data_IF_041558290784
#
_entry.id   IF_041558290784
#
_cell.length_a   1.000
_cell.length_b   1.000
_cell.length_c   1.000
_cell.angle_alpha   90.00
_cell.angle_beta   90.00
_cell.angle_gamma   90.00
#
_symmetry.space_group_name_H-M   'P 1'
#
loop_
_entity.id
_entity.type
_entity.pdbx_description
1 polymer ?
#
# COMPACT_ATOMS: atom_id res chain seq x y z
N UNK A 1 42.90 -30.09 -5.60
CA UNK A 1 41.55 -29.91 -6.08
C UNK A 1 40.46 -29.06 -5.72
N UNK A 2 39.71 -29.31 -7.12
CA UNK A 2 38.53 -28.40 -7.38
C UNK A 2 38.37 -27.19 -6.47
N UNK A 3 39.15 -26.25 -6.83
CA UNK A 3 37.71 -24.80 -7.09
C UNK A 3 36.98 -25.13 -7.40
N UNK A 4 35.85 -24.90 -6.81
CA UNK A 4 34.46 -25.29 -7.13
C UNK A 4 33.85 -23.65 -8.18
N UNK A 5 33.71 -23.39 -9.21
CA UNK A 5 33.26 -21.61 -9.39
C UNK A 5 31.86 -22.17 -9.23
N UNK A 6 31.30 -20.88 -8.70
CA UNK A 6 29.83 -20.43 -8.32
C UNK A 6 29.60 -20.08 -9.04
N UNK A 7 29.56 -20.25 -10.49
CA UNK A 7 28.59 -19.41 -11.43
C UNK A 7 26.86 -20.29 -11.17
N UNK A 8 26.67 -19.05 -10.40
CA UNK A 8 24.93 -18.68 -10.09
C UNK A 8 24.16 -18.32 -11.40
N UNK A 9 24.69 -18.17 -12.35
CA UNK A 9 23.84 -17.31 -13.61
C UNK A 9 22.24 -18.07 -13.74
N UNK A 10 22.05 -18.62 -12.84
CA UNK A 10 20.37 -18.61 -12.95
C UNK A 10 19.67 -17.77 -13.11
N UNK A 11 18.98 -17.29 -13.81
CA UNK A 11 17.82 -15.83 -13.63
C UNK A 11 17.36 -16.02 -12.64
N UNK A 12 17.78 -15.62 -12.03
CA UNK A 12 16.94 -14.85 -10.24
C UNK A 12 15.74 -14.85 -10.84
N UNK A 13 14.79 -15.64 -10.03
CA UNK A 13 13.48 -15.86 -10.08
C UNK A 13 13.65 -14.14 -10.09
N UNK A 14 12.12 -13.27 -10.80
CA UNK A 14 11.40 -12.11 -10.74
C UNK A 14 11.62 -12.09 -8.94
N UNK A 15 12.41 -11.44 -8.31
CA UNK A 15 12.03 -10.95 -6.84
C UNK A 15 11.46 -9.27 -6.88
N UNK A 16 10.27 -9.58 -7.51
CA UNK A 16 9.59 -8.50 -7.82
C UNK A 16 8.23 -8.73 -7.94
N UNK A 17 7.43 -9.52 -7.24
CA UNK A 17 6.38 -9.26 -7.02
C UNK A 17 6.76 -8.62 -5.33
N UNK A 18 6.68 -7.52 -5.73
CA UNK A 18 6.11 -6.86 -4.78
C UNK A 18 4.50 -6.73 -4.48
N UNK A 19 4.67 -7.11 -3.43
CA UNK A 19 3.39 -7.81 -3.16
C UNK A 19 2.20 -6.28 -3.45
N UNK A 20 1.73 -6.18 -3.89
CA UNK A 20 0.47 -4.63 -4.06
C UNK A 20 0.35 -4.34 -3.01
N UNK A 21 0.86 -2.82 -2.24
CA UNK A 21 -0.18 -2.95 -1.07
C UNK A 21 -1.28 -2.52 -0.92
N UNK A 22 -2.02 -3.22 0.51
CA UNK A 22 -3.32 -2.94 0.34
C UNK A 22 -3.96 -2.23 0.35
N UNK A 23 -4.32 -2.25 -1.17
CA UNK A 23 -5.32 -0.99 -1.43
C UNK A 23 -6.59 -1.10 -1.01
N UNK A 24 -7.14 0.06 -0.44
CA UNK A 24 -8.92 -0.38 -0.18
C UNK A 24 -9.30 1.34 -0.98
N UNK A 25 -9.98 1.09 -1.90
CA UNK A 25 -10.61 1.50 -2.84
C UNK A 25 -11.89 2.44 -1.73
N UNK A 26 -11.89 3.80 -2.06
CA UNK A 26 -12.97 4.77 -0.51
C UNK A 26 -13.32 5.85 -1.62
N UNK A 27 -14.63 6.03 -1.44
CA UNK A 27 -15.85 7.19 -1.71
C UNK A 27 -15.93 8.51 -1.25
N UNK A 28 -14.81 8.69 -0.27
CA UNK A 28 -14.54 9.76 0.47
C UNK A 28 -13.42 9.95 0.96
N UNK A 29 -13.22 11.30 0.75
CA UNK A 29 -11.89 12.04 1.15
C UNK A 29 -11.79 11.73 2.85
N UNK A 30 -12.44 11.63 3.79
CA UNK A 30 -12.46 11.44 5.05
C UNK A 30 -12.73 10.06 4.84
N UNK A 31 -11.65 9.34 5.24
CA UNK A 31 -11.21 7.89 5.98
C UNK A 31 -10.88 7.30 7.21
N UNK A 32 -12.17 7.04 8.41
CA UNK A 32 -12.06 6.64 9.32
C UNK A 32 -11.51 4.81 9.24
N UNK A 33 -10.14 4.75 9.62
CA UNK A 33 -9.39 3.04 9.52
C UNK A 33 -9.55 2.72 10.92
N UNK A 34 -10.15 1.53 11.12
CA UNK A 34 -10.63 1.18 12.48
C UNK A 34 -9.64 0.27 12.97
N UNK A 35 -8.40 -0.41 12.02
CA UNK A 35 -7.24 -1.14 12.63
C UNK A 35 -7.24 -2.47 13.16
N UNK A 36 -8.33 -3.04 13.43
CA UNK A 36 -8.86 -3.97 14.22
C UNK A 36 -8.28 -4.07 15.54
N UNK A 37 -6.88 -5.04 15.38
CA UNK A 37 -6.13 -5.28 15.93
C UNK A 37 -4.87 -4.42 16.03
N UNK A 38 -4.75 -3.68 15.34
CA UNK A 38 -3.46 -3.24 15.49
C UNK A 38 -3.26 -1.66 15.36
N UNK A 39 -4.18 -0.37 15.99
CA UNK A 39 -4.60 0.46 16.41
C UNK A 39 -5.91 0.54 16.35
N UNK A 40 -6.20 1.87 17.44
CA UNK A 40 -7.52 2.02 17.95
C UNK A 40 -8.14 3.22 16.65
N UNK A 41 -9.11 3.32 15.90
CA UNK A 41 -9.61 4.12 15.20
C UNK A 41 -9.41 5.66 15.02
N UNK A 42 -8.71 5.44 14.03
CA UNK A 42 -7.99 6.83 13.20
C UNK A 42 -9.03 7.75 12.41
N UNK A 43 -8.64 8.58 12.11
CA UNK A 43 -9.28 9.19 10.84
C UNK A 43 -8.04 9.68 9.73
N UNK A 44 -8.25 10.02 8.48
CA UNK A 44 -7.66 10.01 7.64
C UNK A 44 -7.82 10.76 6.90
N UNK A 45 -7.45 11.67 6.34
CA UNK A 45 -8.06 12.90 5.47
C UNK A 45 -6.69 12.80 3.89
N UNK A 46 -7.39 11.83 3.19
CA UNK A 46 -6.81 12.16 1.57
C UNK A 46 -6.64 13.05 0.86
N UNK A 47 -5.39 13.62 0.52
CA UNK A 47 -5.75 14.75 -0.11
C UNK A 47 -6.08 14.89 -1.81
N UNK A 48 -6.86 15.42 -2.34
CA UNK A 48 -7.40 15.17 -3.43
C UNK A 48 -6.12 15.33 -4.23
N UNK A 49 -5.32 15.98 -4.24
CA UNK A 49 -4.05 16.23 -5.29
C UNK A 49 -3.32 14.95 -5.72
N UNK A 50 -3.91 13.91 -4.76
CA UNK A 50 -2.42 13.00 -4.50
C UNK A 50 -3.39 11.50 -4.89
N UNK A 51 -4.57 11.91 -4.32
CA UNK A 51 -5.54 10.57 -4.66
C UNK A 51 -5.54 9.64 -3.60
N UNK A 52 -4.64 9.74 -3.01
CA UNK A 52 -4.76 8.63 -2.18
C UNK A 52 -4.00 9.26 -0.49
N UNK A 53 -4.35 8.05 0.85
CA UNK A 53 -3.84 8.36 1.70
C UNK A 53 -2.88 6.84 2.54
N UNK A 54 -1.78 6.71 3.68
CA UNK A 54 -1.94 5.22 4.05
C UNK A 54 -1.91 5.27 5.53
N UNK A 55 -2.33 4.74 6.03
CA UNK A 55 -2.46 4.46 7.69
C UNK A 55 -1.33 4.12 8.13
N UNK A 56 -0.36 4.78 8.60
CA UNK A 56 0.75 4.76 9.39
C UNK A 56 1.22 3.38 10.20
N UNK A 57 -0.15 3.26 10.62
CA UNK A 57 -0.11 2.11 11.96
C UNK A 57 0.09 0.55 11.34
N UNK A 58 -1.22 0.42 10.08
CA UNK A 58 -1.56 -0.92 9.49
C UNK A 58 -1.26 -0.58 8.13
N UNK A 59 -0.27 0.20 7.34
CA UNK A 59 -0.01 0.04 6.11
C UNK A 59 -0.96 0.27 5.07
N UNK A 60 -2.46 0.02 5.66
CA UNK A 60 -3.12 -0.23 4.46
C UNK A 60 -3.05 1.56 3.96
N UNK A 61 -3.28 1.20 2.36
CA UNK A 61 -3.24 2.39 1.63
C UNK A 61 -4.87 2.99 1.31
N UNK A 62 -5.59 3.96 1.51
CA UNK A 62 -6.57 4.21 1.05
C UNK A 62 -6.71 5.32 -0.43
N UNK A 63 -7.40 4.77 -1.28
CA UNK A 63 -7.11 5.05 -2.43
C UNK A 63 -8.76 5.79 -2.99
N UNK A 64 -8.97 7.13 -3.35
CA UNK A 64 -10.00 7.44 -3.93
C UNK A 64 -10.31 6.96 -5.04
N UNK A 65 -11.89 6.63 -5.41
CA UNK A 65 -12.61 6.38 -6.42
C UNK A 65 -12.43 7.45 -7.45
N UNK A 66 -12.21 7.17 -8.73
CA UNK A 66 -12.45 8.20 -9.47
C UNK A 66 -13.81 9.19 -9.61
N UNK A 67 -13.67 10.66 -9.63
CA UNK A 67 -15.10 11.10 -8.92
C UNK A 67 -15.82 11.15 -7.54
N UNK A 68 -15.05 10.69 -6.89
CA UNK A 68 -15.26 10.59 -5.50
C UNK A 68 -14.42 11.87 -4.64
N UNK A 69 -14.98 12.59 -5.11
CA UNK A 69 -14.13 14.17 -4.48
C UNK A 69 -15.02 15.74 -3.97
N UNK A 70 -16.58 15.28 -4.24
CA UNK A 70 -17.42 16.31 -4.32
C UNK A 70 -17.57 16.55 -2.93
N UNK A 71 -16.69 18.22 -2.63
CA UNK A 71 -16.79 19.15 -1.63
C UNK A 71 -15.58 19.38 -1.16
N UNK A 72 -15.45 20.71 -1.08
CA UNK A 72 -16.10 22.51 -0.71
C UNK A 72 -15.67 23.12 -2.20
#
# INVERSE_FOLDING_TARGET
>A
MSEKPVDNQGPLPPTGAYDEPETVEVTTTRVSCDGEMTHPRVWLQIPEERGWVECGYCDKRFVLAEGAGGGH
#
